data_IF_622907655172
#
_entry.id   IF_622907655172
#
_cell.length_a   1.000
_cell.length_b   1.000
_cell.length_c   1.000
_cell.angle_alpha   90.00
_cell.angle_beta   90.00
_cell.angle_gamma   90.00
#
_symmetry.space_group_name_H-M   'P 1'
#
loop_
_entity.id
_entity.type
_entity.pdbx_description
1 polymer ?
#
# COMPACT_ATOMS: atom_id res chain seq x y z
N UNK A 1 23.01 36.88 -9.53
CA UNK A 1 21.64 36.22 -10.11
C UNK A 1 21.21 34.97 -9.24
N UNK A 2 20.01 35.24 -8.22
CA UNK A 2 19.33 34.06 -6.86
C UNK A 2 18.66 33.64 -8.29
N UNK A 3 19.07 32.23 -8.73
CA UNK A 3 18.02 30.98 -9.09
C UNK A 3 17.07 31.01 -8.46
N UNK A 4 15.92 31.06 -8.58
CA UNK A 4 14.68 30.58 -7.85
C UNK A 4 14.33 29.41 -8.16
N UNK A 5 13.84 29.24 -6.15
CA UNK A 5 13.82 27.93 -5.81
C UNK A 5 12.50 26.78 -6.73
N UNK A 6 12.94 25.88 -7.34
CA UNK A 6 11.79 24.94 -8.04
C UNK A 6 11.06 24.57 -7.01
N UNK A 7 9.68 24.75 -7.09
CA UNK A 7 8.82 24.93 -5.75
C UNK A 7 7.51 23.89 -6.82
N UNK A 8 7.34 23.41 -6.17
CA UNK A 8 5.93 22.43 -6.22
C UNK A 8 5.96 21.00 -7.24
N UNK A 9 5.84 20.00 -7.40
CA UNK A 9 5.29 19.26 -7.66
C UNK A 9 3.87 19.65 -8.17
N UNK A 10 3.43 19.41 -9.52
CA UNK A 10 1.88 19.49 -9.60
C UNK A 10 1.20 18.41 -9.52
N UNK A 11 1.44 17.96 -8.29
CA UNK A 11 0.66 16.83 -8.18
C UNK A 11 -0.90 17.13 -7.81
N UNK A 12 -2.10 17.74 -8.87
CA UNK A 12 -2.87 17.62 -8.59
C UNK A 12 -3.67 16.90 -7.41
N UNK A 13 -4.41 17.67 -6.55
CA UNK A 13 -4.69 16.52 -5.40
C UNK A 13 -6.25 15.73 -5.99
N UNK A 14 -5.78 14.43 -5.19
CA UNK A 14 -6.90 13.14 -5.89
C UNK A 14 -8.16 13.83 -5.30
N UNK A 15 -9.18 13.75 -5.85
CA UNK A 15 -10.59 13.94 -5.50
C UNK A 15 -11.09 12.62 -4.95
N UNK A 16 -10.71 12.21 -3.54
CA UNK A 16 -11.67 10.80 -3.08
C UNK A 16 -12.80 11.09 -2.96
N UNK A 17 -12.97 12.11 -3.11
CA UNK A 17 -15.16 11.84 -3.03
C UNK A 17 -15.87 11.52 -4.36
N UNK A 18 -14.97 11.46 -5.48
CA UNK A 18 -15.79 11.48 -6.77
C UNK A 18 -14.95 9.69 -7.20
N UNK A 19 -14.60 9.33 -6.76
CA UNK A 19 -14.23 7.86 -6.63
C UNK A 19 -14.65 6.99 -6.69
N UNK A 20 -15.19 6.55 -8.20
CA UNK A 20 -16.65 5.11 -8.27
C UNK A 20 -16.00 4.03 -7.76
N UNK A 21 -16.55 3.40 -7.18
CA UNK A 21 -16.65 1.81 -6.47
C UNK A 21 -16.56 0.59 -8.02
N UNK A 22 -15.59 -0.24 -7.23
CA UNK A 22 -15.51 -1.23 -8.82
C UNK A 22 -16.80 -2.12 -8.32
N UNK A 23 -17.80 -1.89 -8.41
CA UNK A 23 -19.23 -2.60 -8.86
C UNK A 23 -19.07 -4.10 -8.77
N UNK A 24 -18.23 -4.39 -9.87
CA UNK A 24 -18.21 -6.10 -10.79
C UNK A 24 -16.83 -6.23 -10.94
N UNK A 25 -16.39 -7.12 -10.81
CA UNK A 25 -14.86 -8.16 -11.31
C UNK A 25 -15.14 -8.21 -12.67
N UNK A 26 -13.50 -7.97 -13.25
CA UNK A 26 -13.73 -8.33 -14.54
C UNK A 26 -12.95 -9.26 -15.31
N UNK A 27 -12.61 -9.78 -16.16
CA UNK A 27 -11.81 -11.42 -16.20
C UNK A 27 -10.09 -10.66 -16.53
N UNK A 28 -9.24 -11.67 -15.72
CA UNK A 28 -8.02 -11.29 -15.54
C UNK A 28 -7.22 -10.99 -17.13
N UNK A 29 -6.46 -10.18 -17.50
CA UNK A 29 -6.17 -9.81 -18.62
C UNK A 29 -5.36 -10.45 -19.10
N UNK A 30 -5.40 -11.37 -20.24
CA UNK A 30 -4.46 -12.28 -21.10
C UNK A 30 -3.39 -12.18 -21.23
N UNK A 31 -2.28 -10.54 -21.45
CA UNK A 31 -1.50 -10.34 -20.93
C UNK A 31 -0.24 -10.58 -19.44
N UNK A 32 -1.24 -10.69 -18.20
CA UNK A 32 -0.76 -11.26 -17.02
C UNK A 32 -0.16 -12.18 -16.68
N UNK A 33 -1.11 -13.28 -17.33
CA UNK A 33 -0.95 -14.84 -16.80
C UNK A 33 0.66 -14.82 -17.35
N UNK A 34 1.17 -14.68 -18.23
CA UNK A 34 2.35 -15.10 -18.55
C UNK A 34 3.49 -13.91 -17.81
N UNK A 35 3.43 -12.79 -17.56
CA UNK A 35 4.25 -11.66 -17.07
C UNK A 35 4.48 -12.33 -15.62
N UNK A 36 3.47 -12.70 -14.77
CA UNK A 36 3.72 -13.01 -13.25
C UNK A 36 4.34 -14.66 -12.84
N UNK A 37 4.01 -14.96 -13.62
CA UNK A 37 4.43 -16.70 -13.33
C UNK A 37 6.21 -17.37 -13.65
N UNK A 38 6.55 -17.81 -13.29
CA UNK A 38 8.49 -18.53 -13.63
C UNK A 38 7.66 -20.27 -13.29
N UNK A 39 8.63 -20.87 -14.31
CA UNK A 39 8.70 -22.24 -14.25
C UNK A 39 10.00 -22.86 -13.36
N UNK A 40 9.56 -23.29 -12.57
CA UNK A 40 10.59 -23.88 -11.60
C UNK A 40 10.98 -25.39 -11.72
N UNK A 41 12.16 -26.29 -11.68
CA UNK A 41 11.81 -27.69 -11.42
C UNK A 41 11.21 -27.68 -9.75
N UNK A 42 10.01 -28.94 -10.33
CA UNK A 42 9.82 -29.25 -8.53
C UNK A 42 10.78 -30.13 -8.44
N UNK A 43 10.51 -30.47 -7.12
CA UNK A 43 11.21 -31.86 -6.38
C UNK A 43 11.67 -33.06 -6.85
N UNK A 44 10.30 -33.28 -7.83
CA UNK A 44 10.30 -34.64 -8.17
C UNK A 44 10.56 -34.37 -9.99
N UNK A 45 11.59 -35.79 -10.40
CA UNK A 45 11.89 -35.44 -11.86
C UNK A 45 10.72 -35.17 -12.65
N UNK A 46 10.22 -34.09 -13.17
CA UNK A 46 9.93 -34.35 -14.85
C UNK A 46 8.49 -33.52 -14.51
N UNK A 47 8.39 -33.02 -12.92
CA UNK A 47 7.30 -32.40 -12.70
C UNK A 47 7.76 -30.54 -12.55
N UNK A 48 7.15 -29.57 -13.21
CA UNK A 48 7.61 -28.38 -13.24
C UNK A 48 6.60 -27.38 -13.10
N UNK A 49 6.83 -26.72 -11.89
CA UNK A 49 6.22 -25.94 -10.64
C UNK A 49 5.80 -23.96 -11.27
N UNK A 50 4.45 -23.58 -11.67
CA UNK A 50 4.34 -22.24 -11.70
C UNK A 50 4.61 -21.99 -10.25
N UNK A 51 5.28 -20.73 -10.15
CA UNK A 51 6.07 -19.99 -9.00
C UNK A 51 5.62 -18.72 -9.51
N UNK A 52 4.40 -17.97 -8.75
CA UNK A 52 4.13 -16.33 -9.07
C UNK A 52 5.55 -15.79 -8.67
N UNK A 53 6.01 -15.03 -9.09
CA UNK A 53 7.04 -14.09 -8.94
C UNK A 53 5.99 -12.68 -8.52
N UNK A 54 7.07 -12.03 -7.14
CA UNK A 54 6.49 -10.98 -6.79
C UNK A 54 6.63 -9.92 -7.89
N UNK A 55 5.56 -8.89 -7.67
CA UNK A 55 5.42 -7.93 -8.26
C UNK A 55 6.51 -7.01 -8.46
N UNK A 56 6.92 -5.64 -10.10
CA UNK A 56 7.82 -4.76 -9.42
C UNK A 56 7.78 -3.79 -7.98
N UNK A 57 8.48 -3.46 -7.18
CA UNK A 57 8.04 -1.89 -6.25
C UNK A 57 8.08 -0.60 -7.47
N UNK A 58 6.98 -0.57 -7.14
CA UNK A 58 6.84 0.71 -7.14
C UNK A 58 7.47 2.22 -5.97
N UNK A 59 8.17 2.92 -5.99
CA UNK A 59 8.23 3.53 -4.57
C UNK A 59 7.85 4.90 -4.98
N UNK A 60 7.63 5.31 -4.02
CA UNK A 60 6.78 7.15 -3.67
C UNK A 60 7.19 7.73 -2.66
N UNK A 61 7.09 8.65 -2.62
CA UNK A 61 7.68 9.89 -1.46
C UNK A 61 6.66 10.48 -0.82
N UNK A 62 5.31 10.86 -1.85
CA UNK A 62 4.08 11.42 -1.96
C UNK A 62 2.73 10.45 -1.30
N UNK A 63 2.37 11.11 -0.92
CA UNK A 63 0.97 10.22 -0.32
C UNK A 63 0.04 10.29 -1.60
N UNK A 64 -0.18 11.62 -2.45
CA UNK A 64 -1.01 11.39 -3.56
C UNK A 64 -0.73 10.90 -4.74
N UNK A 65 0.68 10.69 -4.68
CA UNK A 65 1.37 9.65 -6.12
C UNK A 65 0.67 8.33 -5.38
N UNK A 66 0.77 7.94 -4.70
CA UNK A 66 0.60 6.04 -4.08
C UNK A 66 -0.93 6.21 -3.76
N UNK A 67 -1.84 6.79 -3.55
CA UNK A 67 -2.94 6.91 -3.61
C UNK A 67 -3.44 6.60 -5.22
N UNK A 68 -2.92 8.07 -5.95
CA UNK A 68 -2.82 8.03 -7.59
C UNK A 68 -2.77 6.62 -7.95
N UNK A 69 -1.53 6.07 -7.81
CA UNK A 69 -1.05 4.71 -8.44
C UNK A 69 -2.31 3.38 -7.83
N UNK A 70 -2.94 3.45 -6.35
CA UNK A 70 -3.87 2.56 -6.32
C UNK A 70 -5.14 2.35 -6.78
N UNK A 71 -5.37 4.16 -7.52
CA UNK A 71 -6.54 3.77 -8.36
C UNK A 71 -6.24 3.51 -9.49
N UNK A 72 -5.17 3.81 -10.28
CA UNK A 72 -4.95 3.59 -11.40
C UNK A 72 -4.49 1.89 -11.59
N UNK A 73 -4.56 1.42 -10.49
CA UNK A 73 -4.13 -0.08 -11.45
C UNK A 73 -5.74 -0.44 -11.03
N UNK A 74 -6.31 0.04 -10.31
CA UNK A 74 -7.72 -0.15 -10.37
C UNK A 74 -8.35 -0.15 -11.53
N UNK A 75 -8.41 1.09 -12.23
CA UNK A 75 -9.06 1.51 -13.14
C UNK A 75 -8.40 0.41 -14.47
N UNK A 76 -7.19 0.03 -14.35
CA UNK A 76 -6.54 -0.52 -15.68
C UNK A 76 -6.52 -2.07 -15.21
N UNK A 77 -7.83 -2.37 -14.43
CA UNK A 77 -7.67 -4.01 -13.81
C UNK A 77 -6.81 -4.91 -13.48
N UNK A 78 -5.68 -4.60 -12.98
CA UNK A 78 -4.64 -5.00 -12.28
C UNK A 78 -4.33 -4.67 -10.59
N UNK A 79 -5.50 -4.46 -9.77
CA UNK A 79 -5.53 -4.40 -8.59
C UNK A 79 -5.22 -5.39 -8.02
N UNK A 80 -4.95 -6.93 -8.47
CA UNK A 80 -5.15 -8.09 -7.73
C UNK A 80 -3.63 -8.51 -7.75
N UNK A 81 -2.28 -7.96 -8.53
CA UNK A 81 -1.29 -8.15 -8.10
C UNK A 81 -0.51 -6.94 -8.65
N UNK A 82 -0.02 -6.04 -7.72
CA UNK A 82 0.74 -5.20 -7.75
C UNK A 82 1.88 -4.77 -5.97
N UNK A 83 2.51 -3.80 -6.37
CA UNK A 83 3.64 -3.83 -5.15
C UNK A 83 3.56 -2.47 -5.42
N UNK A 84 2.96 -1.64 -4.00
CA UNK A 84 3.73 -0.36 -4.12
C UNK A 84 4.54 -0.01 -2.62
N UNK A 85 5.51 1.45 -2.18
CA UNK A 85 6.00 1.37 -1.09
C UNK A 85 5.88 3.04 -1.37
N UNK A 86 5.42 3.34 0.01
CA UNK A 86 5.05 4.95 -0.02
C UNK A 86 6.40 5.43 1.41
N UNK A 87 6.80 6.02 1.25
CA UNK A 87 8.22 6.34 2.06
C UNK A 87 7.87 8.39 2.68
N UNK A 88 7.45 8.23 3.39
CA UNK A 88 6.81 9.39 3.57
C UNK A 88 6.49 10.42 5.36
N UNK A 89 6.69 11.32 5.65
CA UNK A 89 6.39 11.79 6.76
C UNK A 89 5.31 12.13 7.22
N UNK A 90 4.34 11.22 8.11
CA UNK A 90 3.45 11.77 8.32
C UNK A 90 2.28 12.98 8.55
N UNK A 91 1.19 13.33 8.31
CA UNK A 91 0.69 14.66 8.12
C UNK A 91 0.80 15.55 9.64
N UNK A 92 0.23 14.38 10.93
CA UNK A 92 0.53 15.28 12.15
C UNK A 92 2.18 15.71 12.38
N UNK A 93 3.39 14.90 12.27
CA UNK A 93 4.17 15.08 12.04
C UNK A 93 4.99 16.65 11.63
N UNK A 94 4.37 16.20 10.04
CA UNK A 94 4.89 18.00 9.25
C UNK A 94 3.96 19.09 9.98
N UNK A 95 2.99 18.76 10.36
CA UNK A 95 2.05 19.60 11.13
C UNK A 95 2.54 19.97 12.50
N UNK A 96 3.35 19.12 12.99
CA UNK A 96 3.67 19.68 14.31
C UNK A 96 4.96 20.51 14.38
N UNK A 97 6.15 20.59 13.01
CA UNK A 97 7.16 21.33 12.67
C UNK A 97 6.84 22.31 11.49
N UNK A 98 5.61 22.60 11.28
CA UNK A 98 5.26 23.76 10.63
C UNK A 98 5.68 23.48 8.90
N UNK A 99 5.80 22.16 8.31
CA UNK A 99 6.26 21.74 6.87
C UNK A 99 7.51 21.86 6.97
N UNK A 100 8.20 21.89 7.67
CA UNK A 100 9.69 22.08 8.52
C UNK A 100 10.39 21.02 8.64
N UNK A 101 10.82 19.81 7.57
CA UNK A 101 11.57 18.65 8.05
C UNK A 101 12.65 19.02 9.04
N UNK A 102 13.35 19.87 9.02
CA UNK A 102 14.63 20.23 9.95
C UNK A 102 15.15 20.17 11.10
N UNK A 103 13.12 20.58 11.56
CA UNK A 103 12.83 21.02 12.54
C UNK A 103 11.92 19.62 13.57
N UNK A 104 11.84 18.51 13.01
CA UNK A 104 11.41 17.34 13.23
C UNK A 104 12.77 17.40 14.63
N UNK A 105 11.69 17.15 15.43
CA UNK A 105 12.14 16.77 17.43
C UNK A 105 12.77 15.31 17.21
N UNK A 106 14.37 15.00 17.34
CA UNK A 106 15.02 13.75 17.05
C UNK A 106 13.95 12.47 18.23
N UNK A 107 12.86 12.90 18.97
CA UNK A 107 12.41 12.29 20.02
C UNK A 107 11.17 11.56 19.24
N UNK A 108 10.49 12.46 17.50
CA UNK A 108 9.75 12.16 17.17
C UNK A 108 9.82 10.55 16.08
N UNK A 109 10.14 9.22 16.72
CA UNK A 109 10.62 8.07 16.34
C UNK A 109 9.70 6.92 17.07
N UNK A 110 9.77 5.73 17.14
CA UNK A 110 8.94 4.58 17.38
C UNK A 110 9.27 4.42 18.67
N UNK A 111 10.49 5.08 18.88
CA UNK A 111 10.74 5.26 20.55
C UNK A 111 9.08 6.40 21.48
N UNK A 112 8.77 7.63 20.62
CA UNK A 112 8.22 7.70 21.57
C UNK A 112 6.32 7.09 21.66
N UNK A 113 6.02 6.23 22.56
CA UNK A 113 4.33 6.23 22.96
C UNK A 113 3.98 7.45 22.32
N UNK A 114 3.89 8.58 22.17
CA UNK A 114 2.85 9.52 21.53
C UNK A 114 2.95 9.52 20.15
N UNK A 115 4.26 9.72 19.77
CA UNK A 115 3.74 9.44 17.98
C UNK A 115 3.57 7.89 17.59
N UNK A 116 3.70 6.24 18.16
CA UNK A 116 3.04 5.40 17.82
C UNK A 116 1.94 5.03 18.03
N UNK A 117 1.04 6.44 19.25
CA UNK A 117 -0.53 6.52 19.11
C UNK A 117 -1.09 6.74 18.35
N UNK A 118 -0.10 8.53 17.77
CA UNK A 118 -0.72 9.71 16.64
C UNK A 118 -0.49 8.72 15.11
N UNK A 119 0.65 7.46 14.68
CA UNK A 119 0.65 7.06 14.25
C UNK A 119 -0.36 6.08 13.53
N UNK A 120 -0.94 5.05 14.92
CA UNK A 120 -1.83 4.55 14.40
C UNK A 120 -3.28 4.78 14.64
N UNK A 121 -3.32 6.05 14.81
CA UNK A 121 -4.54 6.95 14.56
C UNK A 121 -4.58 7.01 13.29
N UNK A 122 -3.47 7.80 12.46
CA UNK A 122 -3.23 7.64 11.09
C UNK A 122 -3.65 6.79 10.49
N UNK A 123 -3.07 5.68 10.46
CA UNK A 123 -3.18 4.37 9.47
C UNK A 123 -4.54 4.05 9.99
N UNK A 124 -5.36 4.03 10.93
CA UNK A 124 -6.98 3.76 11.20
C UNK A 124 -7.75 4.42 10.36
N UNK A 125 -7.22 5.75 10.70
CA UNK A 125 -8.27 6.78 10.63
C UNK A 125 -8.00 7.56 9.16
N UNK A 126 -7.48 7.64 8.34
CA UNK A 126 -6.56 8.06 7.41
C UNK A 126 -6.84 7.02 6.18
N UNK A 127 -5.10 6.24 6.56
CA UNK A 127 -4.33 5.45 5.22
C UNK A 127 -5.18 4.53 5.11
N UNK A 128 -5.67 3.75 5.82
CA UNK A 128 -6.48 2.70 5.63
C UNK A 128 -8.10 2.94 4.83
N UNK A 129 -8.62 3.80 5.19
CA UNK A 129 -9.64 4.43 4.59
C UNK A 129 -9.66 5.21 3.24
N UNK A 130 -8.04 6.27 3.41
CA UNK A 130 -7.91 6.34 1.80
C UNK A 130 -7.85 5.58 1.11
N UNK A 131 -7.11 4.41 1.31
CA UNK A 131 -6.79 2.92 0.74
C UNK A 131 -8.17 2.78 -0.09
N UNK A 132 -8.99 2.32 0.81
CA UNK A 132 -10.19 1.74 0.65
C UNK A 132 -11.49 2.50 -0.24
N UNK A 133 -11.24 3.89 -0.32
CA UNK A 133 -11.80 4.54 -1.30
C UNK A 133 -10.70 5.16 -2.75
N UNK A 134 -9.57 4.58 -2.77
CA UNK A 134 -8.76 4.56 -3.73
C UNK A 134 -9.44 3.19 -4.59
N UNK A 135 -9.09 1.87 -3.92
CA UNK A 135 -9.37 0.92 -4.54
C UNK A 135 -10.90 0.87 -5.18
N UNK A 136 -11.31 1.93 -4.59
CA UNK A 136 -12.92 1.64 -4.72
C UNK A 136 -13.68 -0.12 -3.86
N UNK A 137 -13.08 -1.03 -3.47
CA UNK A 137 -13.88 -1.95 -2.61
C UNK A 137 -14.12 -2.30 -1.75
N UNK A 138 -13.97 -2.83 -0.84
CA UNK A 138 -13.74 -3.09 0.66
C UNK A 138 -12.91 -3.61 1.19
N UNK A 139 -12.45 -2.74 1.65
CA UNK A 139 -10.53 -3.24 2.98
C UNK A 139 -11.62 -3.61 4.45
N UNK A 140 -11.43 -5.14 4.54
CA UNK A 140 -11.56 -5.78 5.64
C UNK A 140 -10.55 -6.01 6.08
N UNK A 141 -9.51 -5.01 6.47
CA UNK A 141 -7.92 -5.16 7.47
C UNK A 141 -8.43 -5.26 8.86
N UNK A 142 -8.44 -6.64 9.70
CA UNK A 142 -8.23 -7.10 11.00
C UNK A 142 -7.81 -6.36 11.80
N UNK A 143 -8.00 -7.01 13.01
CA UNK A 143 -6.52 -6.63 13.66
C UNK A 143 -5.18 -6.60 13.63
N UNK A 144 -4.61 -5.72 12.77
CA UNK A 144 -3.18 -5.73 12.71
C UNK A 144 -2.34 -6.31 13.81
N UNK A 145 -1.36 -7.05 13.10
CA UNK A 145 -0.02 -7.87 14.18
C UNK A 145 1.03 -6.52 13.97
N UNK A 146 1.57 -6.38 15.35
CA UNK A 146 2.58 -5.45 15.76
C UNK A 146 3.49 -6.33 16.33
N UNK A 147 4.84 -5.83 15.12
CA UNK A 147 6.32 -6.94 15.35
C UNK A 147 7.22 -5.67 15.88
N UNK A 148 7.32 -5.52 17.16
CA UNK A 148 8.06 -4.53 17.41
C UNK A 148 10.07 -5.12 17.80
N UNK A 149 10.96 -4.75 16.93
CA UNK A 149 12.12 -4.88 16.98
C UNK A 149 13.27 -3.93 17.63
N UNK A 150 14.51 -3.80 17.94
CA UNK A 150 15.07 -2.80 18.60
C UNK A 150 15.45 -1.67 18.06
N UNK A 151 15.21 -2.05 16.55
CA UNK A 151 15.35 -0.90 15.56
C UNK A 151 13.81 0.03 14.84
N UNK A 152 13.13 -0.63 14.48
CA UNK A 152 12.05 -0.90 13.92
C UNK A 152 10.70 -1.27 14.68
N UNK A 153 9.66 -0.40 14.40
CA UNK A 153 8.06 -1.57 15.09
C UNK A 153 7.22 -1.36 13.43
N UNK A 154 7.10 -2.30 12.85
CA UNK A 154 5.66 -2.65 11.56
C UNK A 154 4.44 -3.27 12.49
N UNK A 155 3.43 -2.34 11.82
CA UNK A 155 2.33 -3.21 11.86
C UNK A 155 1.77 -3.49 10.68
N UNK A 156 1.56 -5.08 10.23
CA UNK A 156 1.22 -5.48 9.26
C UNK A 156 -0.10 -6.35 9.18
N UNK A 157 -1.09 -5.70 8.17
CA UNK A 157 -2.22 -6.19 8.24
C UNK A 157 -2.69 -6.95 6.78
N UNK A 158 -3.73 -8.08 6.87
CA UNK A 158 -4.19 -8.91 6.15
C UNK A 158 -5.09 -8.90 5.51
N UNK A 159 -5.38 -9.07 4.61
CA UNK A 159 -6.79 -8.88 4.33
C UNK A 159 -7.07 -10.34 3.06
N UNK A 160 -7.57 -11.53 3.17
CA UNK A 160 -7.60 -12.15 2.58
C UNK A 160 -9.31 -12.48 2.76
N UNK A 161 -10.14 -11.51 2.69
CA UNK A 161 -11.32 -11.46 2.30
C UNK A 161 -12.16 -11.41 0.69
N UNK A 162 -13.23 -11.34 0.88
CA UNK A 162 -13.80 -11.45 -0.52
C UNK A 162 -14.34 -10.07 -0.94
N UNK A 163 -13.31 -8.84 -0.42
CA UNK A 163 -13.48 -7.65 -0.32
C UNK A 163 -14.58 -7.21 -1.10
N UNK A 164 -15.89 -7.30 -0.65
CA UNK A 164 -17.43 -6.79 -0.97
C UNK A 164 -17.50 -7.28 -2.11
N UNK A 165 -16.73 -7.98 -2.89
CA UNK A 165 -17.65 -9.30 -4.10
C UNK A 165 -18.98 -10.54 -3.40
N UNK A 166 -19.17 -11.30 -4.50
CA UNK A 166 -19.85 -12.49 -4.07
C UNK A 166 -18.74 -13.71 -4.57
N UNK A 167 -18.67 -14.36 -3.72
CA UNK A 167 -17.95 -15.64 -4.10
C UNK A 167 -18.33 -16.36 -5.26
N UNK A 168 -19.50 -16.06 -6.03
CA UNK A 168 -20.00 -16.95 -7.20
C UNK A 168 -18.99 -15.66 -8.53
N UNK A 169 -19.07 -14.37 -8.42
CA UNK A 169 -18.29 -13.68 -9.26
C UNK A 169 -16.58 -13.53 -9.21
N UNK A 170 -16.43 -14.29 -8.05
CA UNK A 170 -14.99 -14.44 -7.63
C UNK A 170 -14.16 -15.46 -8.57
N UNK A 171 -15.04 -16.76 -8.28
CA UNK A 171 -14.90 -18.14 -9.00
C UNK A 171 -15.37 -17.82 -10.61
N UNK A 172 -16.48 -16.94 -10.96
CA UNK A 172 -16.39 -16.91 -12.30
C UNK A 172 -15.28 -15.92 -13.38
N UNK A 173 -14.35 -15.38 -12.36
CA UNK A 173 -13.37 -14.72 -13.20
C UNK A 173 -11.96 -15.44 -12.41
N UNK A 174 -11.85 -16.14 -11.56
CA UNK A 174 -10.89 -16.93 -11.04
C UNK A 174 -9.86 -15.92 -10.41
N UNK A 175 -10.46 -15.01 -9.61
CA UNK A 175 -10.06 -13.29 -8.96
C UNK A 175 -10.27 -13.83 -7.83
N UNK A 176 -9.36 -14.16 -6.93
CA UNK A 176 -9.14 -14.36 -5.87
C UNK A 176 -7.76 -13.61 -5.44
N UNK A 177 -7.40 -12.95 -4.65
CA UNK A 177 -6.20 -12.07 -4.11
C UNK A 177 -6.11 -12.20 -2.71
N UNK A 178 -4.75 -11.58 -2.01
CA UNK A 178 -4.85 -10.85 -0.95
C UNK A 178 -4.64 -9.83 -0.95
N UNK A 179 -4.52 -9.05 0.30
CA UNK A 179 -3.61 -7.61 0.58
C UNK A 179 -3.06 -7.87 1.38
N UNK A 180 -1.87 -7.41 1.30
CA UNK A 180 -0.70 -7.06 2.53
C UNK A 180 -0.30 -5.45 2.83
N UNK A 181 -0.34 -4.95 3.82
CA UNK A 181 -0.01 -3.72 4.05
C UNK A 181 0.15 -3.63 5.53
N UNK A 182 2.06 -3.80 5.11
CA UNK A 182 2.83 -3.40 6.30
C UNK A 182 2.87 -2.22 6.65
N UNK A 183 3.23 -1.55 7.78
CA UNK A 183 3.43 -0.14 7.86
C UNK A 183 4.91 0.13 9.30
N UNK A 184 5.69 0.68 8.44
CA UNK A 184 6.65 0.61 9.43
C UNK A 184 7.60 1.55 9.89
N UNK A 185 8.03 2.26 10.99
CA UNK A 185 8.68 3.02 11.50
C UNK A 185 9.63 2.99 12.48
N UNK A 186 11.07 3.14 12.39
CA UNK A 186 12.41 3.62 12.99
C UNK A 186 12.53 4.44 14.05
N UNK A 187 13.86 3.71 15.20
CA UNK A 187 14.46 4.41 15.89
C UNK A 187 15.43 5.54 15.53
N UNK A 188 15.81 6.10 14.02
CA UNK A 188 16.63 7.00 13.30
C UNK A 188 15.75 8.00 12.97
N UNK A 189 14.04 8.23 12.61
CA UNK A 189 13.58 9.00 12.14
C UNK A 189 12.09 9.28 12.29
N UNK A 190 11.62 10.18 12.03
CA UNK A 190 10.39 10.22 12.11
C UNK A 190 9.84 9.98 10.25
N UNK A 191 10.34 9.55 9.90
CA UNK A 191 9.68 8.78 8.41
C UNK A 191 9.06 7.66 8.51
N UNK A 192 8.11 6.54 8.14
CA UNK A 192 7.08 6.07 7.57
C UNK A 192 7.37 5.71 6.72
N UNK A 193 7.47 3.73 6.59
CA UNK A 193 7.68 3.19 5.43
C UNK A 193 6.31 2.15 5.08
N UNK A 194 5.44 2.69 4.18
CA UNK A 194 4.66 1.61 3.94
C UNK A 194 4.40 0.70 2.46
N UNK A 195 4.46 -0.08 2.96
CA UNK A 195 4.43 -1.22 1.69
C UNK A 195 2.99 -2.02 1.70
N UNK A 196 2.14 -2.11 0.45
CA UNK A 196 1.16 -2.10 0.17
C UNK A 196 1.15 -2.86 -1.32
N UNK A 197 0.68 -4.17 -1.05
CA UNK A 197 0.96 -5.12 -1.87
C UNK A 197 -0.17 -6.09 -2.15
N UNK A 198 -0.48 -6.27 -3.62
CA UNK A 198 -2.00 -7.58 -3.71
C UNK A 198 -1.12 -8.65 -4.31
N UNK A 199 -1.56 -9.98 -3.73
CA UNK A 199 -1.28 -11.00 -4.79
C UNK A 199 -2.36 -12.03 -5.08
N UNK A 200 -2.80 -12.88 -5.89
CA UNK A 200 -3.21 -13.63 -6.53
C UNK A 200 -3.22 -14.97 -5.41
N UNK A 201 -4.42 -15.10 -4.79
CA UNK A 201 -4.09 -16.77 -4.03
C UNK A 201 -4.29 -18.01 -4.94
#
# INVERSE_FOLDING_TARGET
MAGKKKSKSDSVPLDLGNIKPLEKLQPVPKTRSSSITSIESADEPGTMKQVLLPPTIREFDELEQFEAFVRDETWDNEFDYFHGRLHYYPPFVMKACHDDVEKIKPTVNKNSKKFRRDLQHHIQKHLIKDLEKCCGYELNFGKGEVVETDSKVTWKFKDETDHGFSKEEEDMYDRHWRLELDVTCTNESAMVDVEYKSIPL
#
